data_IF_406617757302
#
_entry.id   IF_406617757302
#
_cell.length_a   1.000
_cell.length_b   1.000
_cell.length_c   1.000
_cell.angle_alpha   90.00
_cell.angle_beta   90.00
_cell.angle_gamma   90.00
#
_symmetry.space_group_name_H-M   'P 1'
#
loop_
_entity.id
_entity.type
_entity.pdbx_description
1 polymer ?
#
# COMPACT_ATOMS: atom_id res chain seq x y z
N UNK A 1 10.36 15.69 15.32
CA UNK A 1 11.16 15.32 13.60
C UNK A 1 10.57 15.24 12.44
N UNK A 2 11.42 16.46 11.95
CA UNK A 2 10.69 16.29 10.37
C UNK A 2 10.88 15.30 9.71
N UNK A 3 9.61 15.14 9.63
CA UNK A 3 9.14 13.84 8.38
C UNK A 3 9.90 14.38 7.44
N UNK A 4 10.68 13.12 6.36
CA UNK A 4 11.50 13.72 5.23
C UNK A 4 11.32 14.11 4.33
N UNK A 5 9.75 14.81 3.89
CA UNK A 5 9.05 14.34 2.78
C UNK A 5 9.74 15.18 1.87
N UNK A 6 10.89 15.67 2.10
CA UNK A 6 11.75 16.53 0.85
C UNK A 6 12.58 15.72 0.28
N UNK A 7 12.99 14.37 0.61
CA UNK A 7 13.61 13.11 0.45
C UNK A 7 13.19 12.54 -0.85
N UNK A 8 13.40 11.95 -1.80
CA UNK A 8 12.88 11.00 -2.88
C UNK A 8 13.81 10.15 -3.29
N UNK A 9 13.37 8.98 -3.84
CA UNK A 9 13.79 8.32 -5.28
C UNK A 9 13.00 8.51 -6.28
N UNK A 10 14.56 8.68 -7.14
CA UNK A 10 13.98 8.97 -9.00
C UNK A 10 14.66 8.29 -9.83
N UNK A 11 14.22 8.04 -10.86
CA UNK A 11 14.29 6.48 -11.95
C UNK A 11 15.66 7.40 -12.49
N UNK A 12 16.46 7.01 -13.13
CA UNK A 12 17.83 7.86 -13.77
C UNK A 12 17.02 8.26 -14.97
N UNK A 13 17.60 9.15 -15.84
CA UNK A 13 17.05 9.73 -17.19
C UNK A 13 16.87 9.08 -17.94
N UNK A 14 15.36 8.92 -18.88
CA UNK A 14 14.90 8.37 -19.55
C UNK A 14 15.03 6.63 -19.62
N UNK A 15 15.04 6.52 -18.74
CA UNK A 15 14.35 5.33 -18.39
C UNK A 15 12.84 4.72 -18.21
N UNK A 16 12.14 3.58 -18.81
CA UNK A 16 10.86 3.47 -18.96
C UNK A 16 10.45 2.21 -18.07
N UNK A 17 11.44 1.74 -17.38
CA UNK A 17 11.48 0.22 -16.78
C UNK A 17 11.47 1.00 -15.21
N UNK A 18 10.78 1.77 -14.49
CA UNK A 18 10.63 1.93 -13.29
C UNK A 18 10.56 0.78 -11.84
N UNK A 19 10.96 0.20 -11.68
CA UNK A 19 11.40 -1.22 -10.47
C UNK A 19 12.31 -0.98 -9.52
N UNK A 20 11.54 -1.11 -8.24
CA UNK A 20 12.38 -0.71 -7.06
C UNK A 20 12.45 -2.43 -6.52
N UNK A 21 13.50 -2.70 -6.51
CA UNK A 21 13.91 -4.55 -5.90
C UNK A 21 14.69 -4.14 -4.31
N UNK A 22 13.64 -4.90 -3.52
CA UNK A 22 13.69 -4.53 -2.41
C UNK A 22 13.84 -6.17 -1.50
N UNK A 23 15.32 -6.47 -1.51
CA UNK A 23 15.86 -7.38 -0.57
C UNK A 23 16.53 -7.29 1.23
N UNK A 24 15.18 -8.16 1.68
CA UNK A 24 15.27 -7.89 3.23
C UNK A 24 16.54 -9.07 3.41
N UNK A 25 16.71 -8.66 4.94
CA UNK A 25 17.99 -9.82 5.37
C UNK A 25 17.45 -11.29 5.42
N UNK A 26 16.22 -11.26 6.05
CA UNK A 26 15.66 -12.49 6.39
C UNK A 26 14.25 -12.41 5.66
N UNK A 27 13.32 -13.86 5.42
CA UNK A 27 12.34 -13.66 5.24
C UNK A 27 11.13 -13.00 5.84
N UNK A 28 10.11 -12.00 5.99
CA UNK A 28 9.55 -11.34 6.63
C UNK A 28 7.91 -11.53 6.25
N UNK A 29 6.92 -11.76 7.31
CA UNK A 29 5.53 -11.53 7.25
C UNK A 29 4.91 -10.28 7.40
N UNK A 30 4.28 -9.84 6.02
CA UNK A 30 3.89 -8.85 6.08
C UNK A 30 2.39 -8.55 5.08
N UNK A 31 1.49 -7.31 5.23
CA UNK A 31 0.22 -7.76 4.88
C UNK A 31 -0.73 -5.95 4.01
N UNK A 32 0.56 -5.40 4.22
CA UNK A 32 0.35 -4.27 4.43
C UNK A 32 1.27 -3.71 3.55
N UNK A 33 0.94 -2.72 2.50
CA UNK A 33 2.09 -1.69 1.53
C UNK A 33 1.86 -0.66 1.33
N UNK A 34 2.47 0.24 1.91
CA UNK A 34 2.55 2.06 1.87
C UNK A 34 3.38 2.49 0.90
N UNK A 35 3.07 3.19 0.62
CA UNK A 35 3.87 4.46 -0.71
C UNK A 35 3.06 5.72 -0.28
N UNK A 36 3.84 6.61 -0.73
CA UNK A 36 3.81 7.94 -0.43
C UNK A 36 4.97 8.57 -2.00
N UNK A 37 3.58 9.78 -2.48
CA UNK A 37 4.41 10.71 -3.31
C UNK A 37 5.09 11.69 -2.76
N UNK A 38 6.11 12.72 -3.44
CA UNK A 38 6.45 14.46 -2.34
C UNK A 38 5.26 15.12 -3.43
N UNK A 39 4.41 14.99 -2.85
CA UNK A 39 2.80 15.64 -3.92
C UNK A 39 3.19 17.20 -4.11
N UNK A 40 3.84 17.80 -3.31
CA UNK A 40 4.77 19.06 -3.27
C UNK A 40 5.62 19.51 -4.44
N UNK A 41 6.26 17.99 -5.45
CA UNK A 41 6.10 18.31 -6.88
C UNK A 41 5.34 17.09 -7.75
N UNK A 42 4.02 17.48 -7.11
CA UNK A 42 3.25 16.68 -8.16
C UNK A 42 2.61 15.25 -7.62
N UNK A 43 1.48 14.52 -8.14
CA UNK A 43 1.12 13.51 -8.33
C UNK A 43 1.36 12.72 -9.82
N UNK A 44 2.39 11.69 -9.48
CA UNK A 44 2.95 11.35 -10.93
C UNK A 44 2.23 9.96 -11.05
N UNK A 45 2.43 9.36 -10.29
CA UNK A 45 1.82 7.69 -10.30
C UNK A 45 0.23 7.54 -10.87
N UNK A 46 0.26 6.92 -11.82
CA UNK A 46 -1.12 6.36 -12.34
C UNK A 46 -1.25 4.85 -12.07
N UNK A 47 -0.64 4.19 -12.36
CA UNK A 47 -0.67 2.66 -11.94
C UNK A 47 0.74 1.97 -11.04
N UNK A 48 0.48 1.16 -10.40
CA UNK A 48 1.67 0.78 -9.80
C UNK A 48 1.17 -1.37 -9.58
N UNK A 49 2.38 -1.72 -9.00
CA UNK A 49 2.07 -3.19 -8.71
C UNK A 49 3.55 -3.61 -7.62
N UNK A 50 2.96 -4.53 -6.68
CA UNK A 50 3.87 -5.06 -5.66
C UNK A 50 3.93 -6.63 -6.06
N UNK A 51 5.33 -7.07 -6.32
CA UNK A 51 5.20 -8.90 -6.55
C UNK A 51 6.64 -8.93 -5.55
N UNK A 52 6.10 -10.44 -5.04
CA UNK A 52 7.18 -11.28 -4.04
C UNK A 52 8.00 -11.70 -4.90
N UNK A 53 8.79 -12.32 -4.56
CA UNK A 53 9.74 -13.94 -4.94
C UNK A 53 8.82 -15.07 -4.48
N UNK A 54 8.17 -15.88 -4.83
CA UNK A 54 7.88 -16.99 -4.29
C UNK A 54 9.16 -18.23 -4.29
N UNK A 55 8.59 -19.34 -3.74
CA UNK A 55 9.69 -20.54 -3.38
C UNK A 55 10.58 -21.06 -5.03
N UNK A 56 9.36 -21.47 -5.66
CA UNK A 56 9.46 -21.38 -7.23
C UNK A 56 10.85 -20.41 -7.96
N UNK A 57 11.23 -19.04 -7.35
CA UNK A 57 11.75 -18.49 -7.66
C UNK A 57 11.41 -17.43 -9.16
N UNK A 58 10.14 -17.38 -9.17
CA UNK A 58 9.15 -16.73 -10.02
C UNK A 58 8.35 -15.46 -9.26
N UNK A 59 8.26 -14.10 -9.66
CA UNK A 59 7.57 -13.22 -9.26
C UNK A 59 6.02 -13.52 -9.44
N UNK A 60 5.09 -13.42 -7.93
CA UNK A 60 4.05 -13.00 -8.14
C UNK A 60 3.63 -12.17 -7.60
N UNK A 61 2.54 -11.50 -8.59
CA UNK A 61 2.11 -10.44 -7.44
C UNK A 61 1.03 -10.89 -6.41
N UNK A 62 1.06 -9.74 -5.21
CA UNK A 62 0.71 -9.31 -4.25
C UNK A 62 -0.67 -8.47 -4.25
N UNK A 63 -0.51 -7.50 -4.96
CA UNK A 63 -1.13 -6.17 -4.49
C UNK A 63 -0.99 -5.28 -5.97
N UNK A 64 -1.68 -4.65 -6.68
CA UNK A 64 -1.66 -3.41 -7.15
C UNK A 64 -2.50 -2.13 -7.64
N UNK A 65 -2.57 -1.08 -7.73
CA UNK A 65 -3.38 0.48 -7.22
C UNK A 65 -2.82 1.17 -8.65
N UNK A 66 -3.67 2.44 -8.16
CA UNK A 66 -3.22 3.25 -9.38
C UNK A 66 -3.00 4.08 -9.05
N UNK A 67 -3.62 5.32 -8.45
CA UNK A 67 -2.66 6.14 -8.09
C UNK A 67 -2.19 6.57 -6.58
N UNK A 68 -1.25 6.60 -6.45
CA UNK A 68 -0.65 7.21 -5.18
C UNK A 68 -0.94 8.78 -4.04
N UNK A 69 -0.45 9.72 -4.64
CA UNK A 69 -0.35 10.64 -3.98
C UNK A 69 -0.27 10.95 -2.68
N UNK A 70 -0.58 11.37 -1.76
CA UNK A 70 0.29 11.63 -0.41
C UNK A 70 0.39 10.57 0.11
N UNK A 71 -0.46 9.53 0.50
CA UNK A 71 -0.67 8.10 0.96
C UNK A 71 -1.52 7.16 0.27
N UNK A 72 -0.77 6.02 -0.07
CA UNK A 72 -1.71 4.65 -0.16
C UNK A 72 -1.43 3.89 0.88
N UNK A 73 -1.77 3.59 1.54
CA UNK A 73 -1.89 1.82 2.32
C UNK A 73 -2.77 1.12 1.60
N UNK A 74 -2.70 -0.33 1.23
CA UNK A 74 -3.12 -1.25 0.54
C UNK A 74 -2.83 -2.60 1.29
N UNK A 75 -4.08 -2.59 2.06
CA UNK A 75 -3.71 -4.64 2.33
C UNK A 75 -3.88 -5.21 1.80
N UNK A 76 -3.40 -6.41 1.87
CA UNK A 76 -3.57 -7.65 1.03
C UNK A 76 -3.69 -9.01 2.05
N UNK A 77 -3.98 -10.07 2.14
CA UNK A 77 -3.73 -11.49 2.37
C UNK A 77 -2.45 -11.66 2.96
N UNK A 78 -2.27 -12.16 4.05
CA UNK A 78 -0.35 -11.91 4.60
C UNK A 78 0.04 -12.77 3.55
N UNK A 79 1.11 -12.43 3.35
CA UNK A 79 2.79 -13.33 2.78
C UNK A 79 4.02 -13.01 3.56
N UNK A 80 4.30 -14.37 3.05
CA UNK A 80 5.94 -14.29 3.55
C UNK A 80 7.00 -14.47 2.48
N UNK A 81 7.72 -12.85 2.69
CA UNK A 81 9.10 -13.04 1.44
C UNK A 81 10.19 -12.74 1.69
N UNK A 82 11.64 -12.77 1.24
CA UNK A 82 12.25 -11.93 1.72
C UNK A 82 12.58 -11.18 0.64
N UNK A 83 12.40 -11.20 -1.16
CA UNK A 83 12.68 -10.52 -1.99
C UNK A 83 11.59 -9.97 -2.70
N UNK A 84 11.06 -8.94 -2.47
CA UNK A 84 9.61 -7.86 -3.72
C UNK A 84 10.32 -7.14 -4.55
N UNK A 85 9.54 -6.63 -5.40
CA UNK A 85 9.93 -5.44 -6.55
C UNK A 85 8.41 -5.05 -6.10
N UNK A 86 8.67 -3.42 -6.28
CA UNK A 86 7.83 -2.08 -6.63
C UNK A 86 7.64 -1.86 -7.76
N UNK A 87 6.38 -1.99 -8.80
CA UNK A 87 7.13 -1.66 -9.99
C UNK A 87 6.07 -0.74 -9.94
N UNK A 88 5.83 0.76 -10.90
CA UNK A 88 5.42 1.70 -11.52
C UNK A 88 5.03 1.30 -12.88
N UNK A 89 3.93 0.72 -13.52
CA UNK A 89 3.08 0.55 -14.71
C UNK A 89 2.69 1.79 -15.35
N UNK A 90 2.86 2.89 -14.47
CA UNK A 90 2.14 3.76 -15.78
C UNK A 90 2.19 5.40 -14.48
N UNK A 91 3.01 6.37 -15.10
CA UNK A 91 2.63 7.33 -14.53
C UNK A 91 2.82 8.63 -15.63
N UNK A 92 2.80 9.72 -14.98
CA UNK A 92 2.43 10.98 -15.90
C UNK A 92 3.39 12.06 -16.35
N UNK A 93 4.97 11.29 -15.80
CA UNK A 93 6.16 12.31 -15.71
C UNK A 93 7.05 11.21 -15.17
N UNK A 94 8.10 11.61 -14.84
CA UNK A 94 9.11 10.82 -14.03
C UNK A 94 8.49 10.26 -12.68
N UNK A 95 8.33 8.79 -12.31
CA UNK A 95 7.88 8.75 -11.11
C UNK A 95 8.30 9.60 -9.48
N UNK A 96 8.02 9.88 -8.64
CA UNK A 96 9.26 9.93 -7.29
C UNK A 96 8.50 9.51 -6.15
N UNK A 97 9.16 8.77 -5.30
CA UNK A 97 8.65 8.28 -3.94
C UNK A 97 9.37 8.47 -3.47
N UNK A 98 8.78 9.03 -2.43
CA UNK A 98 9.18 9.71 -0.77
C UNK A 98 9.22 8.45 0.17
N UNK A 99 8.45 7.77 -0.02
CA UNK A 99 8.39 6.74 1.49
C UNK A 99 7.56 5.48 0.28
N UNK A 100 8.21 4.23 0.94
CA UNK A 100 7.67 3.23 0.76
C UNK A 100 8.18 1.79 1.88
N UNK A 101 7.00 1.51 2.00
CA UNK A 101 7.10 0.40 3.23
C UNK A 101 6.03 -0.84 3.47
N UNK A 102 6.29 -2.14 3.97
CA UNK A 102 5.87 -2.53 4.11
C UNK A 102 5.81 -2.96 5.61
N UNK A 103 4.06 -3.54 6.08
CA UNK A 103 3.74 -3.92 7.57
C UNK A 103 2.98 -4.74 7.87
N UNK A 104 2.90 -5.15 9.05
CA UNK A 104 2.08 -5.86 9.47
C UNK A 104 1.06 -5.93 10.33
N UNK A 105 -0.61 -5.86 9.82
CA UNK A 105 -1.46 -5.74 10.50
C UNK A 105 -2.15 -7.09 11.30
N UNK A 106 -2.41 -6.80 12.27
CA UNK A 106 -3.01 -8.47 12.88
C UNK A 106 -4.39 -8.21 13.21
N UNK A 107 -4.55 -7.19 13.48
CA UNK A 107 -6.36 -6.53 13.41
C UNK A 107 -7.44 -7.07 12.53
N UNK A 108 -6.65 -6.20 11.54
CA UNK A 108 -8.41 -6.26 10.09
C UNK A 108 -8.54 -7.55 9.11
N UNK A 109 -9.26 -8.03 9.40
CA UNK A 109 -9.78 -9.20 8.87
C UNK A 109 -9.58 -9.02 6.84
N UNK A 110 -8.92 -9.60 6.62
CA UNK A 110 -9.36 -9.58 5.24
C UNK A 110 -9.88 -10.46 4.59
N UNK A 111 -11.37 -10.25 4.25
CA UNK A 111 -11.73 -12.06 3.85
C UNK A 111 -11.63 -11.94 2.27
N UNK A 112 -10.66 -13.03 1.89
CA UNK A 112 -10.77 -13.34 0.75
C UNK A 112 -11.39 -13.87 0.34
N UNK A 113 -12.26 -12.69 -0.41
CA UNK A 113 -14.06 -13.17 -1.28
C UNK A 113 -13.24 -13.56 -3.03
N UNK A 114 -13.54 -14.43 -2.84
CA UNK A 114 -13.15 -15.42 -4.51
C UNK A 114 -13.86 -14.73 -5.45
N UNK A 115 -13.62 -14.36 -6.67
CA UNK A 115 -14.39 -13.64 -7.68
C UNK A 115 -15.20 -15.10 -8.04
N UNK A 116 -16.59 -15.66 -7.55
CA UNK A 116 -17.61 -16.39 -7.88
C UNK A 116 -18.10 -15.79 -8.45
N UNK A 117 -18.51 -15.26 -9.84
CA UNK A 117 -19.91 -14.88 -10.22
C UNK A 117 -21.07 -15.56 -10.13
N UNK A 118 -21.90 -15.11 -9.12
CA UNK A 118 -23.58 -15.75 -9.64
C UNK A 118 -24.27 -14.66 -8.54
N UNK A 119 -25.16 -13.93 -9.08
CA UNK A 119 -26.06 -13.46 -9.02
C UNK A 119 -26.76 -13.52 -7.59
N UNK A 120 -27.44 -13.03 -6.50
CA UNK A 120 -27.87 -12.56 -5.60
C UNK A 120 -28.11 -11.22 -5.14
N UNK A 121 -29.75 -10.57 -5.19
CA UNK A 121 -29.75 -9.15 -4.63
C UNK A 121 -29.91 -9.35 -2.66
N UNK A 122 -29.93 -8.42 -2.13
CA UNK A 122 -30.39 -8.11 -1.23
C UNK A 122 -29.34 -6.73 -0.48
N UNK A 123 -30.47 -5.87 -0.88
CA UNK A 123 -30.73 -4.74 -0.30
C UNK A 123 -30.31 -4.70 1.30
N UNK A 124 -29.41 -3.96 1.85
CA UNK A 124 -29.06 -3.63 3.14
C UNK A 124 -28.05 -2.41 3.45
N UNK A 125 -28.75 -0.98 3.58
CA UNK A 125 -27.95 -0.27 3.87
C UNK A 125 -27.04 -0.30 5.26
N UNK A 126 -26.48 -0.65 5.74
CA UNK A 126 -25.61 -0.90 7.24
C UNK A 126 -25.49 0.50 7.44
N UNK A 127 -25.56 1.57 8.60
CA UNK A 127 -25.34 2.28 8.70
C UNK A 127 -24.24 1.98 10.26
N UNK A 128 -23.20 2.94 10.38
CA UNK A 128 -22.34 2.31 11.31
C UNK A 128 -22.81 3.71 12.29
N UNK A 129 -23.76 3.32 13.54
CA UNK A 129 -23.83 3.78 14.68
C UNK A 129 -22.75 3.55 15.52
N UNK A 130 -22.66 4.89 15.19
CA UNK A 130 -21.26 5.19 16.58
C UNK A 130 -22.12 5.78 17.73
N UNK A 131 -21.77 4.79 18.63
CA UNK A 131 -21.86 5.19 20.22
C UNK A 131 -20.99 6.19 20.43
N UNK A 132 -21.53 7.10 20.89
CA UNK A 132 -21.27 8.29 21.59
C UNK A 132 -21.27 7.65 23.28
N UNK A 133 -20.15 7.68 24.23
CA UNK A 133 -19.93 7.52 25.37
C UNK A 133 -19.58 9.03 25.77
N UNK A 134 -20.47 10.14 25.84
CA UNK A 134 -20.02 10.84 27.14
C UNK A 134 -20.49 10.54 28.27
N UNK A 135 -19.31 10.76 28.91
CA UNK A 135 -19.75 11.32 30.67
C UNK A 135 -18.43 11.60 30.94
N UNK A 136 -18.64 13.55 31.51
CA UNK A 136 -18.02 14.33 31.98
C UNK A 136 -17.56 13.76 33.44
N UNK A 137 -16.30 14.74 33.58
CA UNK A 137 -16.13 14.98 35.06
C UNK A 137 -14.49 16.00 35.04
N UNK A 138 -14.97 17.03 36.10
CA UNK A 138 -14.08 17.90 35.51
C UNK A 138 -12.93 17.73 36.69
N UNK A 139 -11.78 18.08 36.82
CA UNK A 139 -11.18 18.94 38.02
C UNK A 139 -9.70 19.27 37.59
N UNK A 140 -9.16 20.78 37.42
CA UNK A 140 -8.16 21.16 37.87
C UNK A 140 -7.43 21.47 39.19
N UNK A 141 -6.18 21.04 39.40
CA UNK A 141 -5.18 21.69 40.44
C UNK A 141 -4.12 22.11 39.23
#
# INVERSE_FOLDING_TARGET
>A
MKEDIYTYWAPEENHSDWTLLINLQEPVSFNVLQVQEPIHMGQRISRFHLDILNEERKWKKVINGTTVGYQRLLQFPTVKSQQLRFVIDKSRAEPLISHLGIYMDKFSTVSSMSDSTSQTSLNGSHILQKSMSNHSEIAAI
#
